data_IF_660246174770
#
_entry.id   IF_660246174770
#
_cell.length_a   1.000
_cell.length_b   1.000
_cell.length_c   1.000
_cell.angle_alpha   90.00
_cell.angle_beta   90.00
_cell.angle_gamma   90.00
#
_symmetry.space_group_name_H-M   'P 1'
#
loop_
_entity.id
_entity.type
_entity.pdbx_description
1 polymer ?
#
# COMPACT_ATOMS: atom_id res chain seq x y z
N UNK A 1 -6.28 -19.99 25.20
CA UNK A 1 -7.00 -21.25 26.52
C UNK A 1 -7.68 -22.10 25.34
N UNK A 2 -8.47 -21.90 24.25
CA UNK A 2 -8.64 -23.28 23.70
C UNK A 2 -7.01 -23.99 22.59
N UNK A 3 -6.77 -23.42 22.62
CA UNK A 3 -5.26 -24.12 22.07
C UNK A 3 -4.73 -25.16 22.87
N UNK A 4 -5.11 -24.72 24.10
CA UNK A 4 -4.73 -26.38 24.99
C UNK A 4 -5.72 -27.30 25.15
N UNK A 5 -7.52 -27.11 24.83
CA UNK A 5 -8.19 -28.07 24.53
C UNK A 5 -7.80 -28.26 23.08
N UNK A 6 -7.66 -27.73 22.13
CA UNK A 6 -6.63 -28.70 20.85
C UNK A 6 -5.24 -29.54 21.00
N UNK A 7 -4.59 -29.20 22.04
CA UNK A 7 -3.60 -30.13 22.01
C UNK A 7 -3.66 -31.25 23.02
N UNK A 8 -4.67 -31.12 23.68
CA UNK A 8 -4.83 -32.48 24.71
C UNK A 8 -6.20 -33.27 23.91
N UNK A 9 -6.77 -33.19 23.17
CA UNK A 9 -7.92 -34.11 22.04
C UNK A 9 -7.51 -34.40 21.64
N UNK A 10 -7.17 -35.91 21.52
CA UNK A 10 -6.13 -36.79 20.92
C UNK A 10 -7.52 -38.12 19.92
N UNK A 11 -8.25 -38.65 20.80
CA UNK A 11 -9.43 -39.25 20.39
C UNK A 11 -10.61 -38.58 19.75
N UNK A 12 -11.04 -39.62 19.28
CA UNK A 12 -12.57 -39.04 18.62
C UNK A 12 -13.60 -38.74 19.68
N UNK A 13 -13.94 -39.52 20.61
CA UNK A 13 -14.41 -39.68 21.60
C UNK A 13 -13.97 -38.06 22.49
N UNK A 14 -13.09 -37.54 22.83
CA UNK A 14 -12.77 -36.30 23.32
C UNK A 14 -12.89 -35.16 22.52
N UNK A 15 -12.78 -35.32 20.87
CA UNK A 15 -13.36 -34.37 19.98
C UNK A 15 -14.81 -34.19 20.01
N UNK A 16 -15.47 -35.42 20.10
CA UNK A 16 -16.55 -35.27 20.38
C UNK A 16 -17.67 -34.86 21.58
N UNK A 17 -16.50 -35.04 22.64
CA UNK A 17 -16.94 -34.35 24.29
C UNK A 17 -17.11 -32.60 23.45
N UNK A 18 -15.97 -32.35 23.61
CA UNK A 18 -15.55 -30.68 23.34
C UNK A 18 -16.89 -30.16 22.65
N UNK A 19 -16.97 -30.88 21.15
CA UNK A 19 -18.30 -30.31 20.25
C UNK A 19 -19.52 -30.32 21.27
N UNK A 20 -19.83 -31.16 21.69
CA UNK A 20 -20.67 -31.19 23.06
C UNK A 20 -20.83 -30.22 23.66
N UNK A 21 -19.49 -29.85 24.65
CA UNK A 21 -19.17 -28.42 25.32
C UNK A 21 -19.37 -27.09 24.91
N UNK A 22 -19.57 -27.08 23.65
CA UNK A 22 -19.07 -25.77 22.46
C UNK A 22 -20.62 -25.91 22.78
N UNK A 23 -21.83 -26.74 22.37
CA UNK A 23 -22.97 -26.46 21.93
C UNK A 23 -23.79 -26.26 23.13
N UNK A 24 -23.46 -26.48 24.09
CA UNK A 24 -23.68 -26.44 25.45
C UNK A 24 -23.98 -24.78 25.55
N UNK A 25 -23.49 -23.75 24.67
CA UNK A 25 -23.66 -22.45 25.08
C UNK A 25 -22.56 -21.79 23.27
N UNK A 26 -24.28 -21.75 22.82
CA UNK A 26 -23.58 -21.43 21.14
C UNK A 26 -23.83 -19.86 20.85
N UNK A 27 -22.26 -19.84 20.40
CA UNK A 27 -21.89 -18.36 19.60
C UNK A 27 -21.27 -18.29 18.36
N UNK A 28 -21.24 -17.60 17.68
CA UNK A 28 -20.68 -18.01 15.90
C UNK A 28 -19.63 -18.25 16.22
N UNK A 29 -18.72 -18.01 17.42
CA UNK A 29 -17.31 -18.67 17.32
C UNK A 29 -17.59 -19.58 17.74
N UNK A 30 -18.12 -19.93 18.76
CA UNK A 30 -18.36 -21.78 18.80
C UNK A 30 -19.04 -22.31 17.82
N UNK A 31 -19.77 -21.82 16.89
CA UNK A 31 -20.38 -22.46 16.05
C UNK A 31 -19.45 -22.63 14.98
N UNK A 32 -18.56 -22.08 14.78
CA UNK A 32 -16.89 -21.86 14.07
C UNK A 32 -16.32 -23.03 14.56
N UNK A 33 -16.08 -23.12 15.19
CA UNK A 33 -15.04 -23.86 16.13
C UNK A 33 -15.60 -25.35 16.30
N UNK A 34 -16.80 -25.87 16.25
CA UNK A 34 -17.47 -26.85 15.79
C UNK A 34 -17.53 -27.37 14.34
N UNK A 35 -17.99 -26.76 13.42
CA UNK A 35 -17.45 -27.08 11.87
C UNK A 35 -16.02 -26.98 11.36
N UNK A 36 -15.23 -26.70 12.47
CA UNK A 36 -13.70 -26.76 11.96
C UNK A 36 -13.48 -28.29 13.21
N UNK A 37 -13.86 -28.59 13.95
CA UNK A 37 -13.43 -29.86 14.51
C UNK A 37 -14.01 -31.08 13.92
N UNK A 38 -15.59 -30.63 12.95
CA UNK A 38 -16.27 -31.89 12.73
C UNK A 38 -15.21 -32.31 11.30
N UNK A 39 -14.90 -30.86 10.45
CA UNK A 39 -14.50 -31.49 9.32
C UNK A 39 -12.99 -31.87 9.48
N UNK A 40 -12.40 -31.06 10.44
CA UNK A 40 -10.90 -31.65 10.50
C UNK A 40 -10.01 -32.58 11.45
N UNK A 41 -11.31 -32.88 12.28
CA UNK A 41 -10.57 -33.63 13.19
C UNK A 41 -11.16 -35.06 13.43
N UNK A 42 -12.97 -34.91 13.52
CA UNK A 42 -14.12 -35.99 13.34
C UNK A 42 -14.46 -36.60 11.74
N UNK A 43 -13.97 -35.60 10.99
CA UNK A 43 -13.98 -36.02 9.45
C UNK A 43 -15.69 -36.38 9.01
N UNK A 44 -16.09 -35.36 9.83
CA UNK A 44 -18.40 -35.70 9.88
C UNK A 44 -18.43 -34.86 8.79
N UNK A 45 -18.25 -34.68 7.34
CA UNK A 45 -18.51 -34.19 6.21
C UNK A 45 -19.93 -33.24 6.13
N UNK A 46 -21.02 -34.74 7.03
CA UNK A 46 -22.56 -34.56 7.12
C UNK A 46 -22.60 -33.33 8.01
N UNK A 47 -22.04 -33.42 8.95
CA UNK A 47 -22.22 -32.34 10.29
C UNK A 47 -21.68 -31.33 9.89
N UNK A 48 -20.71 -30.81 9.26
CA UNK A 48 -19.81 -30.12 8.82
C UNK A 48 -20.84 -29.08 8.01
N UNK A 49 -21.53 -29.61 6.53
CA UNK A 49 -22.44 -29.68 5.69
C UNK A 49 -23.50 -29.10 5.92
N UNK A 50 -24.13 -29.97 7.01
CA UNK A 50 -25.55 -29.14 7.79
C UNK A 50 -25.53 -28.19 8.29
N UNK A 51 -24.28 -27.99 8.92
CA UNK A 51 -24.58 -26.66 9.91
C UNK A 51 -23.91 -25.61 8.93
N UNK A 52 -22.83 -25.80 8.31
CA UNK A 52 -22.19 -24.72 7.09
C UNK A 52 -23.29 -23.70 6.00
N UNK A 53 -24.27 -24.81 5.91
CA UNK A 53 -25.29 -24.63 4.92
C UNK A 53 -26.39 -23.70 5.78
N UNK A 54 -26.68 -23.82 6.99
CA UNK A 54 -27.54 -23.25 7.20
C UNK A 54 -27.69 -21.08 7.66
N UNK A 55 -25.95 -20.82 7.38
CA UNK A 55 -25.73 -19.65 7.57
C UNK A 55 -24.47 -19.27 6.64
N UNK A 56 -24.60 -18.88 5.43
CA UNK A 56 -23.86 -17.97 4.38
C UNK A 56 -23.97 -16.98 4.09
N UNK A 57 -23.39 -15.79 4.58
CA UNK A 57 -23.57 -15.12 4.91
C UNK A 57 -22.48 -14.07 4.19
N UNK A 58 -21.21 -13.86 5.31
CA UNK A 58 -19.78 -13.40 4.68
C UNK A 58 -19.58 -14.23 3.28
N UNK A 59 -18.14 -13.18 2.83
CA UNK A 59 -17.41 -13.94 1.84
C UNK A 59 -16.11 -15.32 2.52
N UNK A 60 -16.40 -15.33 3.76
CA UNK A 60 -15.50 -16.43 4.17
C UNK A 60 -16.01 -17.52 4.13
N UNK A 61 -18.18 -17.37 4.67
CA UNK A 61 -18.69 -18.63 4.68
C UNK A 61 -18.49 -18.92 3.67
N UNK A 62 -18.83 -18.67 2.42
CA UNK A 62 -18.59 -18.81 0.86
C UNK A 62 -17.27 -19.64 0.95
N UNK A 63 -16.34 -19.30 0.60
CA UNK A 63 -15.07 -19.36 0.78
C UNK A 63 -14.84 -20.65 1.36
N UNK A 64 -14.52 -21.18 2.56
CA UNK A 64 -14.88 -22.20 3.78
C UNK A 64 -15.43 -23.10 2.97
N UNK A 65 -16.51 -23.31 2.58
CA UNK A 65 -17.71 -23.97 1.73
C UNK A 65 -16.89 -24.12 0.41
N UNK A 66 -16.75 -23.26 -0.47
CA UNK A 66 -15.43 -23.48 -1.97
C UNK A 66 -14.55 -24.47 -1.41
N UNK A 67 -13.86 -24.06 -0.46
CA UNK A 67 -12.55 -24.82 -0.06
C UNK A 67 -12.70 -26.75 0.40
N UNK A 68 -14.20 -26.67 1.16
CA UNK A 68 -14.17 -28.10 1.56
C UNK A 68 -14.17 -28.77 -0.11
N UNK A 69 -15.39 -28.13 -0.74
CA UNK A 69 -15.60 -29.06 -1.78
C UNK A 69 -14.30 -29.18 -3.28
N UNK A 70 -13.39 -28.05 -2.99
CA UNK A 70 -11.67 -28.51 -3.42
C UNK A 70 -10.95 -29.71 -3.09
N UNK A 71 -11.16 -29.37 -1.35
CA UNK A 71 -10.19 -31.06 -0.83
C UNK A 71 -11.13 -32.30 -1.49
N UNK A 72 -12.85 -31.93 -1.58
CA UNK A 72 -13.39 -33.37 -1.99
C UNK A 72 -13.28 -33.85 -3.34
N UNK A 73 -12.05 -32.77 -4.22
CA UNK A 73 -12.91 -32.89 -6.02
C UNK A 73 -13.70 -32.74 -6.49
N UNK A 74 -14.82 -32.36 -5.23
CA UNK A 74 -16.33 -31.96 -6.33
C UNK A 74 -16.18 -29.84 -6.99
N UNK A 75 -15.19 -30.29 -7.87
CA UNK A 75 -14.91 -29.17 -8.50
C UNK A 75 -16.07 -27.73 -9.34
N UNK A 76 -17.35 -28.68 -9.53
CA UNK A 76 -18.74 -27.89 -9.85
C UNK A 76 -18.96 -27.48 -8.92
N UNK A 77 -19.34 -27.98 -7.57
CA UNK A 77 -19.65 -27.15 -6.90
C UNK A 77 -19.01 -26.14 -5.76
N UNK A 78 -17.85 -26.50 -5.79
CA UNK A 78 -16.85 -25.60 -5.72
C UNK A 78 -16.91 -23.70 -6.08
N UNK A 79 -16.50 -24.08 -7.59
CA UNK A 79 -16.93 -23.54 -8.66
C UNK A 79 -18.42 -22.29 -8.24
N UNK A 80 -19.84 -23.29 -8.19
CA UNK A 80 -21.02 -22.62 -8.03
C UNK A 80 -20.69 -22.02 -6.49
N UNK A 81 -20.28 -22.22 -5.86
CA UNK A 81 -20.36 -21.97 -4.06
C UNK A 81 -19.45 -20.20 -4.63
N UNK A 82 -18.46 -20.74 -5.16
CA UNK A 82 -17.37 -19.39 -5.03
C UNK A 82 -18.29 -18.49 -6.22
N UNK A 83 -19.04 -18.46 -7.45
CA UNK A 83 -19.82 -17.45 -8.00
C UNK A 83 -20.91 -17.21 -7.24
N UNK A 84 -21.50 -18.03 -6.03
CA UNK A 84 -22.50 -17.32 -5.34
C UNK A 84 -22.08 -16.26 -3.99
N UNK A 85 -20.64 -16.56 -3.82
CA UNK A 85 -19.98 -16.13 -2.93
C UNK A 85 -19.30 -14.44 -3.42
N UNK A 86 -19.02 -14.35 -4.40
CA UNK A 86 -18.82 -12.93 -4.90
C UNK A 86 -19.94 -11.97 -5.44
N UNK A 87 -21.14 -12.73 -5.42
CA UNK A 87 -22.64 -12.09 -5.75
C UNK A 87 -23.02 -11.62 -4.03
N UNK A 88 -22.82 -12.50 -3.36
CA UNK A 88 -24.04 -12.58 -2.25
C UNK A 88 -23.18 -12.17 -0.96
N UNK A 89 -21.75 -12.89 -0.41
CA UNK A 89 -21.25 -12.56 0.58
C UNK A 89 -20.63 -11.26 0.91
N UNK A 90 -20.89 -10.87 2.08
CA UNK A 90 -20.39 -9.33 3.04
C UNK A 90 -18.80 -9.59 3.11
N UNK A 91 -18.30 -8.06 3.34
CA UNK A 91 -17.15 -8.91 3.85
C UNK A 91 -16.08 -9.25 2.74
N UNK A 92 -15.36 -9.75 3.44
CA UNK A 92 -13.36 -9.89 2.60
C UNK A 92 -14.11 -11.21 1.25
N UNK A 93 -13.80 -10.67 -0.15
CA UNK A 93 -14.18 -11.89 -1.11
C UNK A 93 -12.90 -12.02 -1.68
N UNK A 94 -11.51 -11.72 -1.39
CA UNK A 94 -10.72 -11.89 -1.72
C UNK A 94 -10.06 -12.92 -2.60
N UNK A 95 -10.58 -14.25 -1.32
CA UNK A 95 -10.27 -15.94 -1.93
C UNK A 95 -10.88 -16.41 -3.33
N UNK A 96 -12.50 -15.66 -2.86
CA UNK A 96 -13.33 -16.26 -3.87
C UNK A 96 -13.01 -15.81 -5.32
N UNK A 97 -12.57 -14.62 -5.64
CA UNK A 97 -12.24 -14.00 -6.81
C UNK A 97 -11.17 -14.26 -7.47
N UNK A 98 -9.58 -14.50 -6.22
CA UNK A 98 -8.51 -15.16 -6.23
C UNK A 98 -8.97 -16.74 -7.55
N UNK A 99 -9.90 -17.57 -6.80
CA UNK A 99 -10.04 -18.97 -7.06
C UNK A 99 -10.67 -19.08 -8.42
N UNK A 100 -12.05 -17.80 -8.77
CA UNK A 100 -12.03 -18.15 -9.86
C UNK A 100 -11.71 -17.31 -11.36
N UNK A 101 -10.93 -16.31 -10.90
CA UNK A 101 -9.74 -16.03 -11.60
C UNK A 101 -8.67 -16.97 -12.26
N UNK A 102 -8.21 -17.51 -11.31
CA UNK A 102 -7.58 -19.07 -11.37
C UNK A 102 -7.94 -19.09 -12.31
N UNK A 103 -9.38 -20.47 -12.10
CA UNK A 103 -9.69 -21.50 -12.74
C UNK A 103 -9.97 -20.77 -14.44
N UNK A 104 -10.83 -19.11 -14.69
CA UNK A 104 -11.08 -19.24 -15.97
C UNK A 104 -9.54 -18.53 -16.51
N UNK A 105 -8.40 -18.17 -15.88
CA UNK A 105 -7.29 -18.18 -16.66
C UNK A 105 -6.58 -19.71 -16.96
N UNK A 106 -6.58 -20.41 -16.16
CA UNK A 106 -6.58 -21.48 -16.80
C UNK A 106 -7.80 -22.34 -17.83
N UNK A 107 -8.44 -22.11 -18.12
CA UNK A 107 -9.21 -22.51 -19.12
C UNK A 107 -9.17 -21.60 -20.22
N UNK A 108 -8.20 -20.54 -20.53
CA UNK A 108 -8.51 -19.58 -21.24
C UNK A 108 -9.72 -19.51 -21.27
N UNK A 109 -10.95 -19.12 -20.65
CA UNK A 109 -12.19 -18.32 -20.49
C UNK A 109 -12.34 -17.06 -20.40
N UNK A 110 -12.23 -16.36 -21.27
CA UNK A 110 -12.10 -14.66 -21.36
C UNK A 110 -13.48 -14.20 -20.82
N UNK A 111 -14.49 -14.50 -21.47
CA UNK A 111 -15.71 -14.27 -21.41
C UNK A 111 -16.11 -14.23 -19.78
N UNK A 112 -15.91 -15.65 -19.02
CA UNK A 112 -15.95 -15.77 -17.60
C UNK A 112 -14.99 -15.06 -16.69
N UNK A 113 -13.99 -14.43 -17.06
CA UNK A 113 -12.74 -13.69 -16.57
C UNK A 113 -13.01 -12.44 -16.30
N UNK A 114 -13.54 -11.79 -17.60
CA UNK A 114 -14.10 -10.24 -17.34
C UNK A 114 -15.35 -10.12 -16.70
N UNK A 115 -16.14 -11.14 -16.74
CA UNK A 115 -17.36 -11.32 -15.98
C UNK A 115 -17.23 -10.81 -14.62
N UNK A 116 -16.29 -11.93 -13.69
CA UNK A 116 -15.92 -11.58 -12.84
C UNK A 116 -15.11 -10.26 -12.56
N UNK A 117 -14.30 -9.87 -13.09
CA UNK A 117 -13.67 -8.35 -13.08
C UNK A 117 -14.67 -7.29 -13.26
N UNK A 118 -15.98 -7.58 -13.95
CA UNK A 118 -16.82 -6.38 -13.66
C UNK A 118 -17.88 -6.57 -12.49
N UNK A 119 -17.72 -7.92 -12.28
CA UNK A 119 -18.42 -8.06 -10.75
C UNK A 119 -17.58 -7.45 -9.92
N UNK A 120 -16.17 -7.46 -9.48
CA UNK A 120 -15.19 -6.85 -8.58
C UNK A 120 -15.48 -5.09 -8.86
N UNK A 121 -15.27 -4.83 -10.24
CA UNK A 121 -15.89 -2.92 -10.32
C UNK A 121 -17.23 -2.95 -9.71
N UNK A 122 -18.28 -3.38 -9.73
CA UNK A 122 -19.70 -3.47 -9.61
C UNK A 122 -20.06 -3.56 -7.82
N UNK A 123 -18.82 -4.48 -7.41
CA UNK A 123 -19.06 -4.56 -6.09
C UNK A 123 -18.13 -3.84 -4.96
N UNK A 124 -17.15 -2.87 -5.70
CA UNK A 124 -16.47 -1.57 -5.18
C UNK A 124 -15.53 -2.67 -4.33
N UNK A 125 -15.19 -3.92 -5.11
CA UNK A 125 -14.05 -4.99 -3.80
C UNK A 125 -13.47 -5.70 -4.88
N UNK A 126 -11.76 -5.24 -4.70
CA UNK A 126 -11.12 -6.35 -5.22
C UNK A 126 -10.57 -5.93 -7.05
N UNK A 127 -10.99 -4.67 -6.76
CA UNK A 127 -11.47 -3.58 -8.32
C UNK A 127 -9.55 -3.61 -8.86
N UNK A 128 -8.71 -3.11 -8.12
CA UNK A 128 -7.27 -2.98 -8.77
C UNK A 128 -6.51 -4.31 -8.82
N UNK A 129 -6.45 -5.50 -7.95
CA UNK A 129 -5.82 -6.84 -8.03
C UNK A 129 -7.00 -7.41 -9.24
N UNK A 130 -7.83 -7.49 -9.60
CA UNK A 130 -8.82 -7.95 -10.55
C UNK A 130 -8.33 -7.67 -11.82
N UNK A 131 -8.60 -6.18 -12.16
CA UNK A 131 -7.89 -5.91 -13.55
C UNK A 131 -6.36 -6.04 -13.27
N UNK A 132 -5.58 -6.02 -12.54
CA UNK A 132 -4.28 -6.59 -12.60
C UNK A 132 -4.13 -8.11 -13.62
N UNK A 133 -4.99 -8.62 -12.56
CA UNK A 133 -4.97 -9.91 -13.37
C UNK A 133 -5.60 -10.02 -14.89
N UNK A 134 -6.54 -9.23 -15.07
CA UNK A 134 -6.70 -9.23 -16.28
C UNK A 134 -6.13 -8.99 -17.54
N UNK A 135 -4.77 -7.61 -17.09
CA UNK A 135 -4.33 -7.11 -17.53
C UNK A 135 -3.06 -8.07 -18.01
N UNK A 136 -2.59 -9.19 -17.22
CA UNK A 136 -1.53 -10.37 -17.20
C UNK A 136 -2.04 -11.11 -18.24
N UNK A 137 -2.99 -11.49 -17.78
CA UNK A 137 -3.67 -12.57 -19.00
C UNK A 137 -3.95 -11.72 -20.48
N UNK A 138 -4.02 -10.76 -20.84
CA UNK A 138 -4.08 -10.17 -22.06
C UNK A 138 -3.05 -10.29 -22.73
N UNK A 139 -1.83 -9.24 -21.61
CA UNK A 139 -0.85 -9.52 -22.10
C UNK A 139 0.01 -10.68 -22.45
N UNK A 140 -0.40 -11.66 -21.56
CA UNK A 140 0.31 -13.24 -22.17
C UNK A 140 -0.11 -14.00 -22.98
N UNK A 141 -1.33 -13.58 -23.63
CA UNK A 141 -2.03 -13.51 -24.67
C UNK A 141 -1.51 -12.88 -25.95
N UNK A 142 -0.60 -11.69 -25.72
CA UNK A 142 -0.05 -10.39 -26.77
C UNK A 142 -0.59 -9.68 -27.15
N UNK A 143 -2.14 -9.78 -26.41
CA UNK A 143 -3.47 -8.64 -26.80
C UNK A 143 -3.04 -7.37 -26.11
N UNK A 144 -2.08 -6.47 -26.88
CA UNK A 144 -2.10 -5.22 -26.25
C UNK A 144 -3.18 -4.43 -26.73
N UNK A 145 -4.34 -4.24 -27.18
CA UNK A 145 -5.29 -3.17 -26.83
C UNK A 145 -5.96 -3.46 -25.67
N UNK A 146 -6.28 -5.03 -25.74
CA UNK A 146 -7.26 -5.53 -24.34
C UNK A 146 -6.43 -5.23 -22.99
N UNK A 147 -4.72 -5.45 -23.01
CA UNK A 147 -4.15 -5.20 -21.84
C UNK A 147 -4.01 -4.12 -21.28
N UNK A 148 -3.38 -2.92 -22.63
CA UNK A 148 -3.37 -1.61 -22.37
C UNK A 148 -5.06 -1.17 -21.67
N UNK A 149 -5.85 -1.37 -22.25
CA UNK A 149 -7.73 -1.41 -21.42
C UNK A 149 -7.45 -1.44 -20.09
N UNK A 150 -7.11 -2.72 -19.73
CA UNK A 150 -6.95 -2.80 -18.42
C UNK A 150 -5.86 -2.43 -17.48
N UNK A 151 -4.80 -2.52 -18.03
CA UNK A 151 -3.85 -1.37 -17.08
C UNK A 151 -4.57 0.05 -17.15
N UNK A 152 -4.62 0.61 -18.20
CA UNK A 152 -4.99 2.10 -17.27
C UNK A 152 -6.33 2.11 -16.47
N UNK A 153 -7.22 0.58 -16.81
CA UNK A 153 -8.58 0.91 -15.73
C UNK A 153 -8.01 0.71 -14.44
N UNK A 154 -6.81 -0.09 -14.58
CA UNK A 154 -5.76 -0.71 -12.81
C UNK A 154 -5.55 0.59 -12.05
N UNK A 155 -5.17 1.49 -13.22
CA UNK A 155 -3.97 2.58 -12.65
C UNK A 155 -5.32 3.59 -11.95
N UNK A 156 -6.36 3.59 -12.05
CA UNK A 156 -7.46 4.45 -11.88
C UNK A 156 -8.02 4.15 -9.87
N UNK A 157 -7.36 3.27 -10.05
CA UNK A 157 -7.53 2.50 -9.19
C UNK A 157 -6.09 2.26 -7.38
N UNK A 158 -5.02 3.06 -8.44
CA UNK A 158 -3.87 2.60 -7.63
C UNK A 158 -4.05 3.20 -6.04
N UNK A 159 -4.91 3.71 -5.33
CA UNK A 159 -4.77 4.21 -4.37
C UNK A 159 -3.89 5.07 -3.98
N UNK A 160 -3.95 5.61 -2.70
CA UNK A 160 -3.25 7.04 -1.88
C UNK A 160 -1.63 6.75 -2.37
N UNK A 161 -0.50 5.54 -2.66
CA UNK A 161 0.33 5.10 -2.83
C UNK A 161 0.78 3.99 -3.75
N UNK A 162 1.82 4.57 -4.35
CA UNK A 162 2.62 4.24 -5.60
C UNK A 162 2.44 3.85 -6.73
N UNK A 163 1.42 5.58 -6.67
CA UNK A 163 1.74 6.12 -8.01
C UNK A 163 3.14 6.09 -9.40
N UNK A 164 4.13 6.73 -8.17
CA UNK A 164 5.48 5.98 -9.06
C UNK A 164 5.88 4.99 -9.57
N UNK A 165 5.48 3.86 -8.95
CA UNK A 165 5.63 2.51 -9.36
C UNK A 165 4.63 2.33 -10.99
N UNK A 166 3.43 2.74 -10.62
CA UNK A 166 2.27 2.63 -11.40
C UNK A 166 2.55 3.44 -12.62
N UNK A 167 3.29 4.28 -12.77
CA UNK A 167 3.97 5.30 -14.12
C UNK A 167 4.98 4.33 -14.71
N UNK A 168 5.82 3.99 -14.09
CA UNK A 168 6.50 3.42 -14.36
C UNK A 168 6.26 2.26 -15.61
N UNK A 169 5.16 1.41 -14.59
CA UNK A 169 4.63 0.32 -15.25
C UNK A 169 3.64 0.56 -16.52
N UNK A 170 2.83 1.49 -16.54
CA UNK A 170 2.36 2.45 -17.38
C UNK A 170 3.44 2.58 -19.07
N UNK A 171 4.57 3.08 -18.50
CA UNK A 171 5.55 3.41 -19.53
C UNK A 171 6.19 2.64 -20.40
N UNK A 172 6.74 1.23 -18.95
CA UNK A 172 7.03 0.26 -19.59
C UNK A 172 6.28 -0.77 -20.65
N UNK A 173 4.85 -0.67 -20.41
CA UNK A 173 4.45 -1.61 -20.45
C UNK A 173 3.57 -1.22 -22.42
N UNK A 174 3.13 0.41 -22.39
CA UNK A 174 2.97 1.21 -23.32
C UNK A 174 3.53 1.23 -24.74
N UNK A 175 3.16 1.56 -25.61
CA UNK A 175 4.12 1.63 -27.23
C UNK A 175 4.50 3.28 -26.74
N UNK A 176 5.18 3.11 -27.43
CA UNK A 176 5.25 4.96 -27.43
C UNK A 176 4.68 5.36 -28.12
N UNK A 177 3.26 5.33 -29.31
CA UNK A 177 2.59 6.41 -29.80
C UNK A 177 1.24 6.71 -28.46
N UNK A 178 1.16 5.65 -27.92
CA UNK A 178 0.06 5.39 -27.04
C UNK A 178 0.54 6.29 -25.53
N UNK A 179 1.99 5.99 -25.45
CA UNK A 179 2.67 6.92 -23.97
C UNK A 179 2.63 8.15 -24.16
N UNK A 180 2.97 8.69 -25.46
CA UNK A 180 2.46 10.12 -26.01
C UNK A 180 1.41 10.98 -25.87
N UNK A 181 0.23 10.05 -25.95
CA UNK A 181 -1.22 10.63 -25.86
C UNK A 181 -1.58 10.52 -24.07
N UNK A 182 -1.05 9.05 -23.31
CA UNK A 182 -1.56 8.92 -21.73
C UNK A 182 -0.86 9.34 -21.07
N UNK A 183 0.66 9.84 -21.51
CA UNK A 183 1.43 10.23 -20.25
C UNK A 183 1.39 11.55 -19.49
N UNK A 184 0.66 12.67 -20.46
CA UNK A 184 0.92 14.18 -20.03
C UNK A 184 -0.57 14.17 -18.73
N UNK A 185 -1.57 12.91 -19.17
CA UNK A 185 -2.86 12.82 -18.32
C UNK A 185 -2.74 12.04 -16.94
N UNK A 186 -1.83 10.96 -17.15
CA UNK A 186 -1.22 10.25 -15.82
C UNK A 186 -0.44 11.16 -14.98
N UNK A 187 0.68 12.20 -15.91
CA UNK A 187 1.56 12.74 -15.22
C UNK A 187 1.02 14.25 -14.21
N UNK A 188 -0.33 14.84 -14.83
CA UNK A 188 -1.04 15.48 -13.81
C UNK A 188 -2.00 14.91 -13.39
N UNK A 189 -2.81 14.30 -13.03
CA UNK A 189 -3.65 13.40 -12.14
C UNK A 189 -2.83 12.70 -11.03
N UNK A 190 -1.62 12.30 -11.39
CA UNK A 190 -0.53 12.33 -9.84
C UNK A 190 0.15 13.45 -8.99
N UNK A 191 0.26 14.45 -10.21
CA UNK A 191 0.53 16.00 -9.38
C UNK A 191 -0.93 16.20 -8.27
N UNK A 192 -1.58 16.07 -8.41
CA UNK A 192 -2.83 16.50 -7.97
C UNK A 192 -3.10 15.24 -6.58
N UNK A 193 -3.05 14.03 -7.08
CA UNK A 193 -3.58 13.03 -5.87
C UNK A 193 -2.04 12.65 -4.85
N UNK A 194 -1.05 12.97 -5.51
CA UNK A 194 0.24 12.65 -4.78
C UNK A 194 1.12 13.63 -5.25
N UNK A 195 1.67 14.47 -4.53
CA UNK A 195 2.61 15.07 -4.67
C UNK A 195 4.31 14.40 -4.51
N UNK A 196 4.46 13.50 -3.88
CA UNK A 196 5.69 12.85 -3.36
C UNK A 196 5.91 11.93 -4.54
N UNK A 197 5.49 10.96 -4.76
CA UNK A 197 5.62 10.46 -5.75
C UNK A 197 5.28 11.21 -7.70
N UNK A 198 4.50 12.28 -7.88
CA UNK A 198 4.67 13.26 -8.66
C UNK A 198 6.40 13.75 -8.55
N UNK A 199 6.95 14.17 -7.90
CA UNK A 199 7.96 14.92 -7.53
C UNK A 199 9.31 13.76 -7.67
N UNK A 200 9.08 12.22 -7.54
CA UNK A 200 9.97 11.04 -7.90
C UNK A 200 9.74 11.02 -9.42
N UNK A 201 8.56 11.06 -10.30
CA UNK A 201 8.46 11.45 -11.41
C UNK A 201 9.51 12.15 -12.29
N UNK A 202 9.03 13.55 -11.54
CA UNK A 202 9.79 14.70 -11.69
C UNK A 202 11.45 14.32 -12.01
N UNK A 203 12.20 13.72 -10.55
CA UNK A 203 13.30 13.40 -10.79
C UNK A 203 13.59 12.42 -11.79
N UNK A 204 12.51 11.68 -12.05
CA UNK A 204 13.28 10.73 -13.37
C UNK A 204 13.31 11.50 -14.55
N UNK A 205 12.54 12.36 -14.67
CA UNK A 205 12.50 13.20 -15.82
C UNK A 205 13.54 13.91 -16.19
N UNK A 206 14.04 14.60 -15.28
CA UNK A 206 15.51 14.96 -14.51
C UNK A 206 14.66 16.53 -14.82
N UNK A 207 13.78 17.04 -14.04
CA UNK A 207 13.03 18.67 -13.92
C UNK A 207 12.99 19.01 -12.73
N UNK A 208 14.39 18.68 -12.03
CA UNK A 208 14.72 18.99 -11.07
C UNK A 208 14.59 20.57 -10.88
N UNK A 209 14.66 21.71 -11.42
CA UNK A 209 13.95 22.63 -11.09
C UNK A 209 12.65 22.94 -10.23
N UNK A 210 11.66 21.92 -10.86
CA UNK A 210 10.19 22.11 -10.84
C UNK A 210 10.22 21.27 -9.25
N UNK A 211 11.26 19.97 -8.87
CA UNK A 211 11.51 19.96 -7.87
C UNK A 211 11.44 20.90 -6.77
N UNK A 212 12.64 21.81 -7.08
CA UNK A 212 13.21 22.41 -6.26
C UNK A 212 12.40 23.76 -5.66
N UNK A 213 11.34 24.34 -7.10
CA UNK A 213 9.97 25.28 -7.03
C UNK A 213 9.30 24.75 -5.87
N UNK A 214 8.78 23.52 -6.18
CA UNK A 214 7.72 22.54 -5.01
C UNK A 214 8.30 22.67 -3.69
N UNK A 215 9.52 22.37 -3.42
CA UNK A 215 10.17 21.76 -2.00
C UNK A 215 10.04 23.52 -1.14
N UNK A 216 10.46 24.39 -2.15
CA UNK A 216 10.66 25.41 -1.54
C UNK A 216 9.43 26.70 -1.52
N UNK A 217 7.68 26.12 -1.79
CA UNK A 217 6.65 26.73 -2.28
C UNK A 217 5.86 25.07 -1.93
N UNK A 218 5.62 24.69 -1.29
CA UNK A 218 4.74 23.27 -1.09
C UNK A 218 3.24 23.51 -1.07
N UNK A 219 2.78 22.62 -2.40
CA UNK A 219 0.98 22.97 -2.24
C UNK A 219 0.45 22.97 -0.84
N UNK A 220 -0.92 23.86 -0.63
CA UNK A 220 -1.41 24.04 0.61
C UNK A 220 -2.61 22.62 0.42
N UNK A 221 -2.60 22.12 1.12
CA UNK A 221 -3.74 21.16 1.17
C UNK A 221 -5.53 22.11 1.24
N UNK A 222 -6.36 21.66 0.67
CA UNK A 222 -8.00 22.28 1.09
C UNK A 222 -8.45 23.02 2.32
N UNK A 223 -7.50 22.96 3.19
CA UNK A 223 -7.51 23.49 4.58
C UNK A 223 -6.97 24.72 4.62
N UNK A 224 -5.89 25.23 3.63
CA UNK A 224 -4.95 26.30 3.05
C UNK A 224 -3.73 25.61 4.21
N UNK A 225 -4.02 24.82 4.97
CA UNK A 225 -2.38 24.32 6.05
C UNK A 225 -1.03 23.99 4.37
N UNK A 226 -0.21 23.97 4.46
CA UNK A 226 1.01 24.11 3.51
C UNK A 226 1.15 22.18 3.95
N UNK A 227 0.99 21.29 3.16
CA UNK A 227 1.77 20.25 3.72
C UNK A 227 3.02 19.60 4.23
N UNK A 228 2.81 19.78 5.27
CA UNK A 228 4.48 19.51 5.99
C UNK A 228 4.65 17.98 5.75
N UNK A 229 5.24 17.88 4.55
CA UNK A 229 5.51 16.28 4.13
C UNK A 229 7.04 16.62 4.40
N UNK A 230 7.97 16.05 4.70
CA UNK A 230 9.86 16.11 4.89
C UNK A 230 10.01 15.81 3.34
N UNK A 231 10.02 16.92 2.80
CA UNK A 231 10.87 16.99 1.72
C UNK A 231 12.65 16.78 1.17
N UNK A 232 12.61 16.37 2.41
CA UNK A 232 14.43 15.89 2.28
C UNK A 232 14.94 15.23 1.61
N UNK A 233 14.40 14.06 1.12
CA UNK A 233 14.74 12.82 -0.11
C UNK A 233 14.45 13.82 -1.25
N UNK A 234 14.13 14.92 -1.18
CA UNK A 234 14.34 15.45 -2.90
C UNK A 234 15.23 16.18 -2.56
N UNK A 235 15.52 17.18 -1.67
CA UNK A 235 16.40 18.27 -1.73
C UNK A 235 17.95 17.53 -1.49
N UNK A 236 17.83 16.63 -1.05
CA UNK A 236 19.30 15.52 -1.59
C UNK A 236 19.57 14.90 -2.40
N UNK A 237 18.71 14.91 -2.89
CA UNK A 237 18.85 14.59 -4.43
C UNK A 237 19.31 15.49 -5.56
N UNK A 238 19.37 17.32 -5.25
CA UNK A 238 18.85 17.96 -6.21
C UNK A 238 20.30 19.21 -5.37
N UNK A 239 20.83 18.89 -4.23
CA UNK A 239 21.65 19.81 -3.95
C UNK A 239 22.82 19.62 -4.33
N UNK A 240 23.28 18.97 -5.58
CA UNK A 240 24.97 19.06 -6.03
C UNK A 240 24.52 20.43 -7.27
N UNK A 241 23.12 20.31 -7.64
CA UNK A 241 23.02 20.95 -8.67
C UNK A 241 22.10 22.73 -8.05
N UNK A 242 21.71 22.93 -7.19
CA UNK A 242 21.28 24.13 -6.36
C UNK A 242 21.50 24.13 -4.86
N UNK A 243 23.05 24.23 -4.59
CA UNK A 243 23.80 24.01 -3.28
C UNK A 243 23.13 25.18 -2.70
N UNK A 244 23.32 26.53 -3.43
CA UNK A 244 22.32 27.37 -2.48
C UNK A 244 21.50 27.54 -1.72
N UNK A 245 20.47 27.13 -2.60
CA UNK A 245 19.06 27.27 -2.18
C UNK A 245 18.27 26.18 -1.37
N UNK A 246 19.52 24.88 -1.60
CA UNK A 246 19.20 23.38 -0.15
C UNK A 246 19.73 24.19 0.79
N UNK A 247 20.87 25.03 0.83
CA UNK A 247 21.26 25.86 2.16
C UNK A 247 20.25 26.47 2.64
N UNK A 248 19.65 27.30 1.80
CA UNK A 248 18.22 27.97 2.36
C UNK A 248 16.96 27.48 2.97
N UNK A 249 16.43 26.26 2.52
CA UNK A 249 15.92 25.58 2.81
C UNK A 249 16.40 24.42 3.90
N UNK A 250 17.53 23.78 4.03
CA UNK A 250 17.58 23.28 5.57
C UNK A 250 17.71 24.20 6.57
N UNK A 251 18.60 25.58 6.42
CA UNK A 251 18.51 26.25 7.40
C UNK A 251 17.25 26.68 7.59
N UNK A 252 16.11 26.68 7.10
CA UNK A 252 14.73 27.16 7.60
C UNK A 252 14.53 26.00 8.32
N UNK A 253 14.57 24.90 8.33
CA UNK A 253 14.28 23.59 8.94
C UNK A 253 14.72 24.15 10.41
N UNK A 254 15.73 24.38 10.46
CA UNK A 254 16.83 23.95 11.33
C UNK A 254 16.11 25.37 12.40
N UNK A 255 15.92 26.54 12.06
CA UNK A 255 15.54 27.79 12.50
C UNK A 255 13.66 27.70 13.29
N UNK A 256 13.24 26.96 12.01
CA UNK A 256 11.71 26.56 12.72
C UNK A 256 12.25 25.40 14.22
N UNK A 257 12.94 24.63 14.51
CA UNK A 257 12.91 23.35 15.19
C UNK A 257 14.12 24.37 16.81
N UNK A 258 14.92 25.86 16.61
CA UNK A 258 15.49 26.46 17.56
C UNK A 258 14.51 26.90 17.92
N UNK A 259 13.35 28.09 16.96
CA UNK A 259 12.52 28.75 17.76
C UNK A 259 11.13 28.14 18.35
N UNK A 260 12.03 28.59 20.15
CA UNK A 260 10.23 27.89 20.89
C UNK A 260 11.15 26.43 21.25
N UNK A 261 11.89 25.74 20.72
CA UNK A 261 12.21 24.76 21.01
C UNK A 261 12.78 24.02 21.99
N UNK A 262 13.15 22.63 22.59
CA UNK A 262 13.55 22.23 23.47
C UNK A 262 14.62 21.08 23.04
N UNK A 263 15.40 20.63 23.90
CA UNK A 263 16.64 19.26 24.00
C UNK A 263 16.56 18.54 22.38
N UNK A 264 14.63 17.98 22.21
CA UNK A 264 14.58 16.99 21.39
C UNK A 264 14.40 18.08 19.69
N UNK A 265 13.84 19.00 19.84
CA UNK A 265 13.81 19.73 18.55
C UNK A 265 15.40 20.03 18.28
N UNK A 266 16.04 20.99 19.34
CA UNK A 266 17.60 21.46 18.91
C UNK A 266 18.66 20.04 18.21
N UNK A 267 18.23 18.74 18.83
CA UNK A 267 19.10 17.80 18.32
C UNK A 267 18.20 17.46 16.73
N UNK A 268 17.01 17.91 16.34
CA UNK A 268 16.39 17.50 15.14
C UNK A 268 16.99 19.22 14.26
N UNK A 269 17.30 20.09 14.91
CA UNK A 269 18.23 21.15 14.16
C UNK A 269 19.98 21.08 14.21
N UNK A 270 19.93 20.35 14.68
CA UNK A 270 21.51 20.18 14.54
C UNK A 270 21.76 19.51 13.54
N UNK A 271 20.72 18.34 13.25
CA UNK A 271 20.53 17.39 12.01
C UNK A 271 20.67 18.03 10.72
N UNK A 272 19.54 19.31 10.80
CA UNK A 272 19.72 19.85 9.69
C UNK A 272 20.60 20.55 9.11
N UNK A 273 21.85 21.64 10.29
CA UNK A 273 22.55 22.10 10.42
C UNK A 273 23.88 21.17 10.13
N UNK A 274 23.98 19.70 9.80
CA UNK A 274 24.95 19.05 9.71
C UNK A 274 25.04 18.46 7.95
N UNK A 275 24.06 18.71 7.20
CA UNK A 275 23.90 18.77 6.07
C UNK A 275 23.96 20.13 5.35
N UNK A 276 23.80 21.31 6.08
CA UNK A 276 23.89 22.50 5.75
C UNK A 276 25.58 22.22 5.67
N UNK A 277 26.22 22.43 6.58
CA UNK A 277 27.71 22.02 6.85
C UNK A 277 28.38 21.04 5.36
N UNK A 278 27.92 19.77 5.77
CA UNK A 278 28.03 19.03 4.32
C UNK A 278 27.70 20.32 2.73
N UNK A 279 26.93 20.59 2.47
CA UNK A 279 26.82 21.01 1.04
C UNK A 279 27.76 21.94 1.14
N UNK A 280 28.22 23.04 2.14
CA UNK A 280 29.33 24.12 2.03
C UNK A 280 30.50 23.42 2.61
N UNK A 281 31.09 21.78 3.00
CA UNK A 281 32.62 21.65 3.19
C UNK A 281 32.83 20.87 1.72
N UNK A 282 31.45 19.76 1.23
CA UNK A 282 31.78 18.55 0.25
C UNK A 282 31.33 19.18 -1.15
N UNK A 283 30.09 19.90 -1.08
CA UNK A 283 29.81 20.82 -2.54
C UNK A 283 30.51 21.92 -2.85
N UNK A 284 30.35 22.55 -2.10
CA UNK A 284 30.84 24.07 -2.47
C UNK A 284 32.34 24.24 -1.90
N UNK A 285 32.82 23.50 -1.34
CA UNK A 285 34.07 23.33 -0.87
C UNK A 285 34.63 24.96 -0.22
N UNK A 286 33.60 25.82 0.38
CA UNK A 286 33.43 26.56 1.23
C UNK A 286 33.76 26.28 2.42
N UNK A 287 34.34 25.78 3.05
CA UNK A 287 34.63 25.90 4.60
C UNK A 287 34.76 27.15 5.49
N UNK A 288 35.16 27.98 4.84
CA UNK A 288 35.13 29.57 5.68
C UNK A 288 33.46 30.41 5.66
N UNK A 289 32.89 30.31 4.69
CA UNK A 289 31.71 30.37 4.86
C UNK A 289 30.78 29.51 5.53
N UNK A 290 30.96 28.33 5.85
CA UNK A 290 30.19 27.30 6.85
C UNK A 290 30.99 28.17 8.32
N UNK A 291 32.33 27.99 8.74
CA UNK A 291 32.75 28.63 9.91
C UNK A 291 31.72 30.14 10.54
N UNK A 292 31.62 30.92 9.16
CA UNK A 292 31.04 32.32 9.43
C UNK A 292 29.89 32.42 9.72
N UNK A 293 29.12 31.29 8.71
CA UNK A 293 27.75 31.26 9.30
C UNK A 293 27.48 30.53 10.30
N UNK A 294 28.23 29.52 10.86
CA UNK A 294 28.17 28.99 12.31
C UNK A 294 28.12 29.82 13.56
N UNK A 295 28.92 30.72 13.62
CA UNK A 295 29.51 31.58 14.15
C UNK A 295 28.59 32.46 14.16
N UNK A 296 27.87 33.01 12.89
CA UNK A 296 26.58 33.95 13.37
C UNK A 296 25.60 33.15 13.83
N UNK A 297 25.20 32.19 13.66
CA UNK A 297 24.15 31.12 14.46
C UNK A 297 24.36 31.07 15.65
N UNK A 298 25.35 30.98 16.39
CA UNK A 298 25.78 31.03 17.44
C UNK A 298 25.93 31.96 18.14
N UNK A 299 26.03 33.15 17.84
CA UNK A 299 25.72 34.17 18.14
C UNK A 299 24.35 34.76 18.49
N UNK A 300 23.55 34.71 17.46
CA UNK A 300 22.21 34.67 17.37
C UNK A 300 21.43 34.20 18.54
N UNK A 301 21.48 32.81 18.86
CA UNK A 301 21.09 31.84 19.56
C UNK A 301 21.83 31.76 21.13
N UNK A 302 22.91 32.59 21.43
CA UNK A 302 24.01 32.54 22.37
C UNK A 302 23.05 32.40 23.91
N UNK A 303 21.71 32.83 23.98
CA UNK A 303 21.03 32.63 24.93
C UNK A 303 20.12 31.08 24.98
N UNK A 304 20.91 30.31 24.29
CA UNK A 304 20.08 29.00 24.01
C UNK A 304 20.64 27.98 24.90
N UNK A 305 21.62 27.85 25.90
CA UNK A 305 22.71 27.11 26.05
C UNK A 305 22.12 25.41 25.92
N UNK A 306 21.27 25.15 25.86
CA UNK A 306 21.32 23.52 25.84
C UNK A 306 21.07 23.26 24.11
N UNK A 307 20.44 24.21 22.92
CA UNK A 307 21.02 24.16 21.79
C UNK A 307 22.46 24.54 20.95
N UNK A 308 23.38 25.51 21.88
CA UNK A 308 25.06 25.05 21.63
C UNK A 308 25.30 24.21 22.16
N UNK A 309 24.74 23.61 23.37
CA UNK A 309 25.67 22.07 23.74
C UNK A 309 25.41 20.78 23.11
N UNK A 310 23.56 20.89 21.95
CA UNK A 310 23.28 20.10 20.79
C UNK A 310 24.17 20.48 20.04
N UNK A 311 24.77 21.68 19.69
CA UNK A 311 25.39 21.75 17.88
C UNK A 311 26.78 22.27 18.46
N UNK A 312 27.33 22.22 19.67
CA UNK A 312 29.27 22.35 19.66
C UNK A 312 30.09 21.60 18.91
N UNK A 313 29.91 20.15 17.97
CA UNK A 313 30.46 18.69 17.51
C UNK A 313 30.30 19.38 15.72
N UNK A 314 29.47 20.14 15.51
CA UNK A 314 29.01 20.53 14.34
C UNK A 314 30.17 21.44 13.53
#
# INVERSE_FOLDING_TARGET
MMDVFFEICKTKEEWEYLVKKLDEHPSDWRKKLIMDIQREHLHNDKAYLEERMKKLHYGMDYWDLAAFYIEKGEMHKALETAEQGILKGEGRLTELFQYLSDHFVKKGDTVNLERIVQTALARKHEEKPMLDRLFEYYRDQGNYEMAKGALLKSFEFAGNKGYHAEYKRLKEFLKDPDWEQVEPKVFNEIKDKNVRDYLRICLDKNMKKVVLDVILSPPKNKWGFVLENDFDEFADKIKEEYPDKIIEYYLQKAYRNIKGGNRKTYSNAAVYLAKVKNIYTNIIKDESKWKQRFSDLKSEFKNRPAFIDEVKHL
#
